data_IF_902807983304
#
_entry.id   IF_902807983304
#
_cell.length_a   1.000
_cell.length_b   1.000
_cell.length_c   1.000
_cell.angle_alpha   90.00
_cell.angle_beta   90.00
_cell.angle_gamma   90.00
#
_symmetry.space_group_name_H-M   'P 1'
#
loop_
_entity.id
_entity.type
_entity.pdbx_description
1 polymer ?
#
# COMPACT_ATOMS: atom_id res chain seq x y z
N UNK A 1 -29.39 9.67 15.77
CA UNK A 1 -30.14 9.73 14.02
C UNK A 1 -29.03 10.29 13.13
N UNK A 2 -27.59 10.56 13.65
CA UNK A 2 -26.58 11.05 12.68
C UNK A 2 -25.91 10.03 11.50
N UNK A 3 -25.91 8.90 12.58
CA UNK A 3 -24.83 7.57 11.73
C UNK A 3 -25.36 7.55 10.79
N UNK A 4 -26.98 7.44 10.36
CA UNK A 4 -27.65 6.75 8.98
C UNK A 4 -26.89 7.87 7.99
N UNK A 5 -26.90 9.01 7.95
CA UNK A 5 -26.60 9.83 6.80
C UNK A 5 -24.96 9.80 6.57
N UNK A 6 -24.14 9.23 7.54
CA UNK A 6 -22.50 9.04 7.20
C UNK A 6 -22.92 7.52 6.30
N UNK A 7 -23.50 6.55 6.63
CA UNK A 7 -24.13 5.22 6.00
C UNK A 7 -24.24 5.74 4.63
N UNK A 8 -25.21 6.20 4.37
CA UNK A 8 -26.06 6.74 3.33
C UNK A 8 -25.15 7.30 2.45
N UNK A 9 -24.25 7.87 2.89
CA UNK A 9 -23.04 9.08 1.88
C UNK A 9 -21.74 8.03 1.57
N UNK A 10 -21.57 6.96 2.38
CA UNK A 10 -20.13 6.08 1.99
C UNK A 10 -21.29 4.99 0.93
N UNK A 11 -22.13 5.11 1.02
CA UNK A 11 -23.28 3.83 0.09
C UNK A 11 -23.06 4.29 -1.00
N UNK A 12 -23.85 5.66 -1.36
CA UNK A 12 -23.75 6.50 -2.48
C UNK A 12 -22.15 6.60 -3.05
N UNK A 13 -21.32 7.15 -2.58
CA UNK A 13 -19.58 6.88 -2.69
C UNK A 13 -19.04 5.50 -3.20
N UNK A 14 -19.68 4.90 -2.72
CA UNK A 14 -19.24 3.40 -2.97
C UNK A 14 -20.28 2.86 -4.15
N UNK A 15 -21.34 3.67 -4.76
CA UNK A 15 -22.15 2.78 -5.36
C UNK A 15 -21.62 4.09 -7.06
N UNK A 16 -20.97 5.46 -6.96
CA UNK A 16 -20.10 5.79 -8.33
C UNK A 16 -18.56 4.99 -8.51
N UNK A 17 -18.91 3.82 -8.86
CA UNK A 17 -17.54 3.23 -9.96
C UNK A 17 -17.53 4.21 -11.05
N UNK A 18 -16.12 5.06 -11.73
CA UNK A 18 -16.50 5.16 -12.27
C UNK A 18 -16.12 4.15 -13.55
N UNK A 19 -17.02 4.50 -14.42
CA UNK A 19 -16.22 3.89 -15.91
C UNK A 19 -14.58 3.94 -16.29
N UNK A 20 -13.96 3.14 -15.79
CA UNK A 20 -12.60 2.76 -15.73
C UNK A 20 -12.17 3.26 -17.76
N UNK A 21 -12.60 4.08 -18.02
CA UNK A 21 -11.77 4.64 -19.24
C UNK A 21 -10.72 5.40 -18.97
N UNK A 22 -9.65 5.17 -19.51
CA UNK A 22 -8.22 5.46 -19.27
C UNK A 22 -8.08 6.73 -18.33
N UNK A 23 -8.02 6.77 -16.86
CA UNK A 23 -8.02 7.99 -16.52
C UNK A 23 -6.41 8.92 -16.52
N UNK A 24 -6.43 9.66 -17.76
CA UNK A 24 -5.17 9.97 -18.31
C UNK A 24 -4.89 10.65 -19.40
N UNK A 25 -4.66 11.10 -20.31
CA UNK A 25 -4.51 11.46 -21.24
C UNK A 25 -2.81 10.78 -21.98
N UNK A 26 -1.99 10.70 -21.09
CA UNK A 26 -0.83 9.72 -21.18
C UNK A 26 -1.34 8.38 -21.56
N UNK A 27 -2.32 7.69 -20.71
CA UNK A 27 -2.49 6.24 -21.05
C UNK A 27 -3.07 6.23 -22.23
N UNK A 28 -4.22 7.24 -22.37
CA UNK A 28 -5.05 7.37 -23.55
C UNK A 28 -4.11 7.08 -25.16
N UNK A 29 -3.26 7.97 -24.75
CA UNK A 29 -2.71 7.96 -25.94
C UNK A 29 -1.46 6.98 -26.76
N UNK A 30 -1.55 5.94 -25.45
CA UNK A 30 -0.64 4.98 -25.56
C UNK A 30 -1.12 3.82 -26.55
N UNK A 31 -2.54 3.75 -25.53
CA UNK A 31 -3.80 2.80 -25.94
C UNK A 31 -4.05 3.03 -27.86
N UNK A 32 -3.80 4.51 -27.49
CA UNK A 32 -4.68 4.73 -28.90
C UNK A 32 -3.66 4.67 -29.96
N UNK A 33 -2.64 4.70 -29.85
CA UNK A 33 -1.21 4.62 -30.98
C UNK A 33 -1.04 2.73 -31.21
N UNK A 34 -1.51 2.14 -29.76
CA UNK A 34 -1.27 0.63 -30.02
C UNK A 34 -1.76 -0.46 -30.57
N UNK A 35 -3.26 0.51 -30.45
CA UNK A 35 -4.27 -0.45 -31.02
C UNK A 35 -4.47 0.32 -32.72
N UNK A 36 -4.18 1.35 -32.71
CA UNK A 36 -3.78 1.73 -34.26
C UNK A 36 -2.87 1.46 -35.33
N UNK A 37 -1.74 0.76 -34.32
CA UNK A 37 -0.67 -0.22 -35.46
C UNK A 37 -1.23 -1.94 -35.42
N UNK A 38 -2.39 -1.71 -35.11
CA UNK A 38 -2.91 -3.66 -34.62
C UNK A 38 -2.58 -4.16 -33.77
N UNK A 39 -1.71 -3.81 -32.75
CA UNK A 39 -1.40 -4.46 -31.69
C UNK A 39 -2.26 -4.43 -30.71
N UNK A 40 -3.51 -4.86 -30.42
CA UNK A 40 -4.57 -4.94 -29.27
C UNK A 40 -4.42 -5.64 -28.16
N UNK A 41 -3.51 -6.50 -28.75
CA UNK A 41 -3.12 -7.39 -27.14
C UNK A 41 -2.27 -6.27 -25.99
N UNK A 42 -1.49 -5.42 -27.03
CA UNK A 42 -0.58 -4.71 -25.64
C UNK A 42 -1.44 -3.80 -25.08
N UNK A 43 -2.45 -3.17 -25.52
CA UNK A 43 -3.76 -2.60 -24.78
C UNK A 43 -4.22 -2.60 -23.64
N UNK A 44 -4.54 -4.55 -24.11
CA UNK A 44 -5.13 -4.96 -22.65
C UNK A 44 -4.03 -5.05 -21.31
N UNK A 45 -3.08 -5.25 -21.52
CA UNK A 45 -2.01 -5.26 -20.69
C UNK A 45 -1.46 -3.82 -19.97
N UNK A 46 -1.56 -2.69 -20.33
CA UNK A 46 -1.38 -1.74 -19.84
C UNK A 46 -2.15 -0.94 -18.94
N UNK A 47 -3.09 -1.63 -18.37
CA UNK A 47 -4.21 -1.64 -16.97
C UNK A 47 -3.56 -2.68 -16.12
N UNK A 48 -2.62 -3.36 -16.69
CA UNK A 48 -1.82 -4.34 -15.25
C UNK A 48 -0.68 -3.63 -15.30
N UNK A 49 0.18 -3.27 -15.95
CA UNK A 49 1.54 -2.29 -16.23
C UNK A 49 1.25 -1.35 -14.73
N UNK A 50 -0.02 -0.14 -15.03
CA UNK A 50 -0.58 0.57 -14.46
C UNK A 50 -0.32 0.14 -12.89
N UNK A 51 -1.15 -0.65 -12.35
CA UNK A 51 -1.44 -1.22 -11.15
C UNK A 51 0.24 -2.01 -10.66
N UNK A 52 0.66 -2.65 -11.24
CA UNK A 52 1.88 -3.26 -11.35
C UNK A 52 2.83 -2.22 -10.45
N UNK A 53 3.17 -1.08 -11.12
CA UNK A 53 4.21 0.17 -11.18
C UNK A 53 3.45 0.99 -9.77
N UNK A 54 1.76 1.28 -9.51
CA UNK A 54 1.03 1.57 -8.00
C UNK A 54 1.47 1.04 -7.12
N UNK A 55 1.23 -0.41 -6.99
CA UNK A 55 1.65 -1.41 -5.97
C UNK A 55 2.95 -1.78 -5.71
N UNK A 56 3.58 -1.62 -6.29
CA UNK A 56 5.01 -2.04 -6.23
C UNK A 56 5.92 -0.90 -4.76
N UNK A 57 6.20 -0.16 -5.50
CA UNK A 57 6.37 0.86 -4.08
C UNK A 57 5.50 0.76 -2.59
N UNK A 58 4.34 0.47 -2.58
CA UNK A 58 3.74 0.32 -1.25
C UNK A 58 4.27 -1.16 -0.91
N UNK A 59 4.18 -1.89 -1.84
CA UNK A 59 4.70 -2.82 -1.13
C UNK A 59 6.54 -3.30 -0.65
N UNK A 60 7.31 -2.80 -1.26
CA UNK A 60 8.14 -2.49 -1.13
C UNK A 60 8.24 -1.90 0.55
N UNK A 61 7.71 -0.26 0.69
CA UNK A 61 7.72 0.19 1.59
C UNK A 61 6.99 -0.40 3.36
N UNK A 62 6.19 -1.03 3.00
CA UNK A 62 5.38 -2.16 3.95
C UNK A 62 6.00 -2.92 3.98
N UNK A 63 6.80 -3.50 3.41
CA UNK A 63 8.21 -4.96 3.91
C UNK A 63 8.95 -4.49 4.60
N UNK A 64 9.80 -3.31 4.49
CA UNK A 64 10.82 -3.23 5.37
C UNK A 64 10.18 -2.40 6.54
N UNK A 65 9.07 -1.72 6.62
CA UNK A 65 8.40 -1.29 7.81
C UNK A 65 8.52 -2.56 8.59
N UNK A 66 7.67 -3.72 8.00
CA UNK A 66 7.23 -4.86 8.74
C UNK A 66 8.59 -5.47 9.10
N UNK A 67 10.14 -5.51 8.30
CA UNK A 67 11.13 -5.70 8.89
C UNK A 67 11.75 -5.18 10.19
N UNK A 68 12.10 -3.50 10.07
CA UNK A 68 11.75 -2.78 11.05
C UNK A 68 11.15 -2.96 12.22
N UNK A 69 10.42 -2.60 12.04
CA UNK A 69 9.35 -3.01 13.57
C UNK A 69 9.58 -4.44 13.93
N UNK A 70 9.70 -5.16 13.86
CA UNK A 70 10.01 -6.49 13.93
C UNK A 70 11.40 -6.56 14.51
N UNK A 71 12.43 -6.19 14.34
CA UNK A 71 13.68 -6.36 14.41
C UNK A 71 13.74 -5.30 15.94
N UNK A 72 13.32 -4.11 15.97
CA UNK A 72 12.61 -3.14 17.00
C UNK A 72 12.24 -3.89 18.14
N UNK A 73 10.92 -4.75 18.37
CA UNK A 73 10.70 -4.87 19.29
C UNK A 73 11.01 -5.71 19.39
N UNK A 74 12.36 -7.06 19.03
CA UNK A 74 13.55 -7.77 19.96
C UNK A 74 14.46 -7.14 20.46
N UNK A 75 14.67 -5.80 20.08
CA UNK A 75 15.78 -5.16 20.55
C UNK A 75 15.12 -4.74 21.90
N UNK A 76 14.27 -4.18 21.71
CA UNK A 76 13.23 -3.85 23.04
C UNK A 76 13.68 -4.27 24.18
N UNK A 77 12.66 -5.81 23.61
CA UNK A 77 13.10 -6.92 24.75
C UNK A 77 14.45 -7.16 25.07
N UNK A 78 15.13 -7.55 24.16
CA UNK A 78 16.90 -7.74 24.82
C UNK A 78 17.39 -6.09 25.94
N UNK A 79 16.92 -5.29 25.47
CA UNK A 79 17.57 -3.64 26.21
C UNK A 79 17.04 -3.96 27.70
N UNK A 80 15.57 -4.19 27.89
CA UNK A 80 14.92 -4.52 29.30
C UNK A 80 15.46 -5.79 29.65
N UNK A 81 15.85 -6.71 29.02
CA UNK A 81 16.90 -7.99 30.09
C UNK A 81 17.65 -7.63 30.21
N UNK A 82 18.69 -6.80 30.06
CA UNK A 82 19.63 -6.29 30.11
C UNK A 82 19.58 -5.42 31.67
N UNK A 83 18.94 -4.60 31.17
CA UNK A 83 18.50 -3.37 32.12
C UNK A 83 18.09 -4.30 33.59
N UNK A 84 17.51 -5.20 33.27
CA UNK A 84 16.82 -5.76 34.61
C UNK A 84 18.24 -6.68 35.38
N UNK A 85 19.05 -7.00 34.25
CA UNK A 85 19.98 -7.80 34.93
C UNK A 85 20.99 -6.82 35.64
N UNK A 86 21.35 -5.67 34.87
CA UNK A 86 21.93 -4.96 35.97
C UNK A 86 21.03 -4.01 37.25
N UNK A 87 20.23 -4.10 36.79
CA UNK A 87 19.72 -3.64 37.97
C UNK A 87 19.68 -4.44 39.60
N UNK A 88 19.66 -5.72 38.87
CA UNK A 88 19.90 -6.72 40.02
C UNK A 88 21.35 -7.25 40.78
N UNK A 89 22.02 -6.63 39.61
CA UNK A 89 23.31 -6.76 40.00
C UNK A 89 24.02 -5.47 40.74
N UNK A 90 23.39 -4.53 40.68
CA UNK A 90 23.17 -3.24 41.62
C UNK A 90 23.03 -3.22 42.81
N UNK A 91 21.14 -3.87 43.27
CA UNK A 91 20.68 -3.95 44.56
C UNK A 91 21.54 -4.75 44.95
N UNK A 92 22.68 -5.68 45.06
CA UNK A 92 23.61 -7.00 45.77
C UNK A 92 24.75 -6.36 45.97
N UNK A 93 25.17 -5.05 45.70
CA UNK A 93 25.89 -4.34 46.14
C UNK A 93 25.55 -3.09 47.32
#
# INVERSE_FOLDING_TARGET
>A
MRSWKVWLIILVFLAITPDLMAQCAMCRGTVESTVSNGRSTVASQLNLGILYLLVAPYLIVASIGYLWYRNSKREHGRRLEIAGRVKRALSQM
#
